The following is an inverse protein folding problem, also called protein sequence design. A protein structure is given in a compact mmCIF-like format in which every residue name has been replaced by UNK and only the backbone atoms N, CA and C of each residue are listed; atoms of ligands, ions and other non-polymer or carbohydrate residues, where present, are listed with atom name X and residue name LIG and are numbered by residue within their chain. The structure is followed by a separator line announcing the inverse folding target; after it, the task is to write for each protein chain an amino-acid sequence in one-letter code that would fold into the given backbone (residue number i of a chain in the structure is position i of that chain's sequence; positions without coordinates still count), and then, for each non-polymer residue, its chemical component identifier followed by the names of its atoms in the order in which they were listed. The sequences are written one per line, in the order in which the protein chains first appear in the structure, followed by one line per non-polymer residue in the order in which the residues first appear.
data_IF_657838832893
#
_entry.id   IF_657838832893
#
_cell.length_a   1.000
_cell.length_b   1.000
_cell.length_c   1.000
_cell.angle_alpha   90.00
_cell.angle_beta   90.00
_cell.angle_gamma   90.00
#
_symmetry.space_group_name_H-M   'P 1'
#
loop_
_entity.id
_entity.type
_entity.pdbx_description
1 polymer ?
#
# COMPACT_ATOMS: atom_id res chain seq x y z
N UNK A 1 7.83 29.54 19.81
CA UNK A 1 8.58 29.34 19.93
C UNK A 1 8.73 28.62 17.96
N UNK A 2 10.02 28.91 17.67
CA UNK A 2 10.24 27.82 16.15
C UNK A 2 10.92 26.83 16.65
N UNK A 3 10.13 26.40 16.95
CA UNK A 3 11.44 24.65 17.45
C UNK A 3 11.81 24.41 15.78
N UNK A 4 13.31 23.91 16.38
CA UNK A 4 14.07 23.36 14.82
C UNK A 4 13.10 22.42 13.91
N UNK A 5 12.71 22.81 12.76
CA UNK A 5 11.75 22.38 11.95
C UNK A 5 12.31 20.92 11.66
N UNK A 6 13.49 21.16 11.46
CA UNK A 6 14.58 19.50 10.70
C UNK A 6 14.59 18.98 11.96
N UNK A 7 14.34 19.17 12.89
CA UNK A 7 14.55 17.82 14.82
C UNK A 7 12.95 17.32 14.40
N UNK A 8 11.75 18.14 14.28
CA UNK A 8 10.48 17.72 14.28
C UNK A 8 10.79 16.99 13.21
N UNK A 9 10.81 17.18 11.81
CA UNK A 9 10.69 16.44 10.94
C UNK A 9 11.96 15.05 11.36
N UNK A 10 12.73 14.87 11.51
CA UNK A 10 13.80 13.92 11.70
C UNK A 10 12.89 13.22 13.33
N UNK A 11 12.45 13.78 14.09
CA UNK A 11 11.86 12.59 15.03
C UNK A 11 10.24 11.97 14.43
N UNK A 12 9.57 12.65 13.76
CA UNK A 12 8.22 11.87 12.98
C UNK A 12 8.77 11.26 11.98
N UNK A 13 9.31 10.89 11.32
CA UNK A 13 10.41 10.30 10.03
C UNK A 13 11.11 9.07 10.97
N UNK A 14 11.64 9.67 12.26
CA UNK A 14 12.22 8.10 13.33
C UNK A 14 10.96 7.16 13.58
N UNK A 15 9.70 8.06 14.06
CA UNK A 15 8.48 7.02 14.37
C UNK A 15 8.23 6.79 13.18
N UNK A 16 7.81 7.45 12.60
CA UNK A 16 7.26 6.40 11.42
C UNK A 16 7.55 5.17 10.66
N UNK A 17 9.18 5.42 10.46
CA UNK A 17 10.09 4.13 9.62
C UNK A 17 9.79 2.95 11.26
N UNK A 18 9.96 3.62 12.07
CA UNK A 18 9.68 2.21 13.43
C UNK A 18 8.63 1.48 13.45
N UNK A 19 8.00 2.05 13.23
CA UNK A 19 6.35 1.67 13.46
C UNK A 19 5.28 1.81 12.35
N UNK A 20 5.46 2.15 11.21
CA UNK A 20 5.26 1.44 10.40
C UNK A 20 5.60 0.29 8.91
N UNK A 21 4.83 -0.49 8.39
CA UNK A 21 5.48 -1.30 7.48
C UNK A 21 4.58 -0.80 6.04
N UNK A 22 5.26 -0.60 5.15
CA UNK A 22 4.59 0.00 3.97
C UNK A 22 5.86 -0.76 2.61
N UNK A 23 5.54 -0.65 1.54
CA UNK A 23 6.00 -1.46 0.39
C UNK A 23 6.37 -0.16 -0.69
N UNK A 24 6.01 0.84 -0.74
CA UNK A 24 5.85 1.81 -1.77
C UNK A 24 6.29 3.48 -1.18
N UNK A 25 6.89 4.56 -2.17
CA UNK A 25 6.72 5.71 -1.62
C UNK A 25 5.53 6.39 -1.62
N UNK A 26 4.30 5.84 -2.27
CA UNK A 26 3.22 6.28 -2.31
C UNK A 26 2.61 5.82 -0.83
N UNK A 27 2.66 4.62 -0.35
CA UNK A 27 2.47 4.09 1.29
C UNK A 27 3.07 5.10 2.38
N UNK A 28 4.49 5.44 1.93
CA UNK A 28 5.22 6.18 3.10
C UNK A 28 4.53 7.94 2.55
N UNK A 29 4.22 8.10 1.74
CA UNK A 29 3.57 9.28 1.48
C UNK A 29 1.95 9.41 2.24
N UNK A 30 1.37 8.61 2.22
CA UNK A 30 0.52 8.35 2.75
C UNK A 30 0.25 8.60 4.24
N UNK A 31 1.57 8.05 4.68
CA UNK A 31 1.48 7.48 6.42
C UNK A 31 2.55 9.64 6.65
N UNK A 32 3.04 9.63 6.28
CA UNK A 32 3.46 11.17 6.29
C UNK A 32 2.53 12.35 6.02
N UNK A 33 2.04 12.20 5.42
CA UNK A 33 0.81 13.16 5.13
C UNK A 33 -0.39 13.41 6.01
N UNK A 34 -0.14 12.43 7.08
CA UNK A 34 -0.51 12.79 8.65
C UNK A 34 -0.17 13.93 9.10
N UNK A 35 1.70 13.70 9.03
CA UNK A 35 2.14 14.66 9.71
C UNK A 35 2.54 16.04 9.07
N UNK A 36 2.36 16.05 7.97
CA UNK A 36 2.41 17.32 7.37
C UNK A 36 3.62 17.41 6.35
N UNK A 37 4.51 16.06 6.62
CA UNK A 37 4.97 15.94 5.27
C UNK A 37 4.97 14.80 4.64
N UNK A 38 5.76 15.20 2.65
CA UNK A 38 5.98 14.48 2.06
C UNK A 38 7.39 14.07 2.07
N UNK A 39 7.40 12.92 1.34
CA UNK A 39 8.77 12.51 0.80
C UNK A 39 9.12 12.74 -1.18
N UNK A 40 9.84 12.70 -1.53
CA UNK A 40 10.50 12.90 -3.18
C UNK A 40 11.63 12.05 -2.99
N UNK A 41 11.54 11.65 -4.50
CA UNK A 41 12.92 11.01 -4.75
C UNK A 41 13.50 11.92 -6.09
N UNK A 42 14.61 12.26 -5.70
CA UNK A 42 15.67 13.29 -6.30
C UNK A 42 16.52 12.43 -6.86
N UNK A 43 16.71 12.35 -7.79
CA UNK A 43 18.12 11.93 -9.04
C UNK A 43 18.85 12.63 -9.48
N UNK A 44 20.22 13.13 -8.99
CA UNK A 44 21.13 13.55 -9.38
C UNK A 44 22.46 12.99 -10.01
N UNK A 45 23.10 13.94 -10.97
CA UNK A 45 24.69 13.33 -11.40
C UNK A 45 25.19 13.91 -10.85
N UNK A 46 26.36 13.34 -10.56
CA UNK A 46 28.04 14.13 -9.84
C UNK A 46 28.92 13.20 -10.68
N UNK A 47 29.33 14.00 -11.14
CA UNK A 47 30.85 13.18 -12.24
C UNK A 47 30.48 12.05 -12.86
N UNK A 48 29.23 11.87 -13.74
CA UNK A 48 28.70 10.92 -14.40
C UNK A 48 28.44 9.94 -13.85
N UNK A 49 28.03 9.91 -12.37
CA UNK A 49 27.58 9.06 -11.51
C UNK A 49 26.09 9.21 -11.05
N UNK A 50 25.16 8.47 -11.39
CA UNK A 50 24.01 8.86 -10.80
C UNK A 50 23.63 8.50 -9.48
N UNK A 51 22.98 9.11 -8.93
CA UNK A 51 22.55 9.25 -7.81
C UNK A 51 21.01 9.23 -7.12
N UNK A 52 20.83 8.24 -6.53
CA UNK A 52 19.32 8.42 -6.10
C UNK A 52 19.34 9.13 -4.49
N UNK A 53 18.44 9.84 -4.14
CA UNK A 53 18.39 10.42 -2.97
C UNK A 53 16.75 10.68 -2.96
N UNK A 54 16.28 11.10 -1.15
CA UNK A 54 15.44 11.48 -0.90
C UNK A 54 15.61 13.13 -0.17
N UNK A 55 13.98 13.54 -0.50
CA UNK A 55 14.08 14.86 -0.01
C UNK A 55 12.56 14.91 1.02
N UNK A 56 12.52 15.63 2.40
CA UNK A 56 11.37 15.75 2.94
C UNK A 56 11.45 17.20 2.69
N UNK A 57 9.55 16.96 2.60
CA UNK A 57 9.09 18.76 2.12
C UNK A 57 8.06 18.51 3.41
N UNK A 58 8.03 19.85 4.36
CA UNK A 58 7.19 20.02 5.06
C UNK A 58 5.75 20.40 3.87
N UNK A 59 4.40 20.14 4.67
CA UNK A 59 3.10 20.36 3.19
C UNK A 59 1.93 20.61 4.73
N UNK A 60 1.50 21.83 4.09
CA UNK A 60 0.21 22.42 4.29
C UNK A 60 -1.24 20.72 5.07
N UNK A 61 -2.09 21.50 5.36
CA UNK A 61 -3.28 20.78 5.94
C UNK A 61 -4.02 20.03 4.38
N UNK A 62 -3.44 20.78 3.29
CA UNK A 62 -4.17 20.50 2.55
C UNK A 62 -3.07 20.07 0.99
N UNK A 63 -2.40 19.29 1.59
CA UNK A 63 -1.20 18.60 1.02
C UNK A 63 -0.16 19.56 0.35
N UNK A 64 -0.18 21.10 0.14
CA UNK A 64 0.79 21.91 -0.27
C UNK A 64 1.99 22.36 0.02
N UNK A 65 3.35 21.93 -0.80
CA UNK A 65 4.51 21.81 -0.18
C UNK A 65 4.51 23.56 0.67
N UNK A 66 5.33 23.18 1.61
CA UNK A 66 5.39 24.52 2.35
C UNK A 66 7.21 24.64 2.76
N UNK A 67 7.31 25.72 2.85
CA UNK A 67 9.12 25.90 3.14
C UNK A 67 10.13 25.20 2.26
N UNK A 68 11.42 25.30 2.96
CA UNK A 68 12.44 24.39 2.09
C UNK A 68 12.56 22.94 2.38
N UNK A 69 12.69 22.24 1.26
CA UNK A 69 13.27 20.88 1.22
C UNK A 69 13.91 20.27 2.18
N UNK A 70 14.03 19.22 2.64
CA UNK A 70 15.53 18.63 3.46
C UNK A 70 15.67 17.68 3.24
N UNK A 71 16.99 17.26 2.76
CA UNK A 71 17.56 16.74 2.00
C UNK A 71 17.92 15.50 3.35
N UNK A 72 17.66 14.18 3.03
CA UNK A 72 17.40 13.09 3.78
C UNK A 72 19.34 13.03 4.43
N UNK A 73 20.36 12.93 3.95
CA UNK A 73 21.53 13.49 4.63
C UNK A 73 21.66 14.57 5.47
N UNK A 74 21.00 15.32 5.73
CA UNK A 74 20.99 16.46 6.61
C UNK A 74 20.34 16.27 7.88
N UNK A 75 18.80 15.16 7.46
CA UNK A 75 18.67 14.21 8.73
C UNK A 75 19.17 13.19 9.62
N UNK A 76 19.92 12.73 8.65
CA UNK A 76 20.69 11.33 9.78
C UNK A 76 20.73 10.01 8.57
N UNK A 77 20.82 9.17 9.34
CA UNK A 77 21.14 7.49 8.99
C UNK A 77 20.32 7.09 9.12
N UNK A 78 19.72 6.32 8.47
CA UNK A 78 18.18 4.95 7.99
C UNK A 78 16.96 5.84 7.52
N UNK A 79 17.15 7.55 7.05
CA UNK A 79 16.08 8.03 6.37
C UNK A 79 16.61 8.33 4.84
N UNK A 80 17.29 7.65 4.38
CA UNK A 80 18.15 7.77 3.08
C UNK A 80 17.36 7.11 2.21
N UNK A 81 17.41 6.68 0.77
CA UNK A 81 17.14 6.51 -0.33
C UNK A 81 17.24 4.77 0.11
N UNK A 82 18.65 4.53 0.34
CA UNK A 82 18.78 3.01 0.18
C UNK A 82 18.07 2.52 1.57
N UNK A 83 18.20 3.12 2.80
CA UNK A 83 17.68 2.44 3.83
C UNK A 83 15.94 2.40 3.68
N UNK A 84 15.60 3.22 2.95
CA UNK A 84 13.58 2.97 2.75
C UNK A 84 13.58 2.55 1.50
N UNK A 85 14.75 1.65 0.65
CA UNK A 85 13.90 1.01 -0.01
C UNK A 85 14.27 -0.41 0.65
N UNK A 86 15.57 -0.25 1.50
CA UNK A 86 15.73 -1.80 2.35
C UNK A 86 14.47 -1.89 3.12
N UNK A 87 13.67 -1.02 3.66
CA UNK A 87 12.36 -1.25 4.48
C UNK A 87 11.14 -1.73 3.76
N UNK A 88 11.18 -1.19 2.40
CA UNK A 88 10.03 -1.33 2.09
C UNK A 88 10.27 -3.22 0.93
N UNK A 89 11.22 -2.97 1.04
CA UNK A 89 12.18 -4.95 0.66
C UNK A 89 11.35 -5.83 1.86
N UNK A 90 11.78 -5.42 3.14
CA UNK A 90 11.34 -6.31 3.86
C UNK A 90 10.22 -6.26 4.49
N UNK A 91 9.29 -5.22 4.93
CA UNK A 91 7.80 -5.05 4.52
C UNK A 91 7.20 -5.83 3.34
N UNK A 92 7.58 -6.32 2.61
CA UNK A 92 6.85 -7.05 1.31
C UNK A 92 6.29 -8.13 2.00
N UNK A 93 6.92 -8.81 2.59
CA UNK A 93 6.71 -10.22 3.41
C UNK A 93 6.10 -9.89 4.64
N UNK A 94 6.27 -9.26 5.50
CA UNK A 94 5.41 -8.42 6.95
C UNK A 94 4.25 -8.09 6.55
N UNK A 95 3.75 -7.60 5.22
CA UNK A 95 2.13 -7.38 5.04
C UNK A 95 1.24 -7.89 4.76
N UNK A 96 1.93 -9.43 3.86
CA UNK A 96 1.03 -9.98 3.34
C UNK A 96 -0.46 -10.86 4.62
N UNK A 97 0.77 -11.15 5.53
CA UNK A 97 -0.66 -11.58 6.50
C UNK A 97 -1.91 -10.70 7.07
N UNK A 98 -1.55 -9.14 6.40
CA UNK A 98 -2.29 -8.53 7.15
C UNK A 98 -3.09 -7.70 5.77
N UNK A 99 -2.92 -8.10 5.10
CA UNK A 99 -3.98 -7.77 3.72
C UNK A 99 -5.21 -8.41 4.14
N UNK A 100 -5.44 -9.27 4.46
CA UNK A 100 -7.26 -9.70 4.33
C UNK A 100 -7.86 -9.22 5.42
N UNK A 101 -7.12 -9.07 6.86
CA UNK A 101 -7.52 -7.81 8.13
C UNK A 101 -8.08 -6.65 7.67
N UNK A 102 -6.95 -5.99 6.77
CA UNK A 102 -7.44 -4.48 6.06
C UNK A 102 -8.37 -4.37 4.86
N UNK A 103 -8.36 -5.36 3.94
CA UNK A 103 -9.40 -5.60 3.21
C UNK A 103 -11.09 -5.88 3.78
N UNK A 104 -10.75 -7.14 5.10
CA UNK A 104 -12.21 -6.81 5.30
C UNK A 104 -12.90 -5.66 5.89
N UNK A 105 -11.87 -5.40 6.56
CA UNK A 105 -12.28 -3.64 7.52
C UNK A 105 -13.09 -2.88 5.99
N UNK A 106 -12.20 -2.53 5.24
CA UNK A 106 -12.13 -1.85 3.95
C UNK A 106 -13.64 -2.31 3.46
N UNK A 107 -14.03 -3.22 3.11
CA UNK A 107 -15.02 -4.44 2.49
C UNK A 107 -16.59 -3.74 3.50
N UNK A 108 -16.23 -3.83 4.55
CA UNK A 108 -17.56 -4.02 5.70
C UNK A 108 -17.79 -2.66 5.49
N UNK A 109 -16.91 -1.69 5.42
CA UNK A 109 -17.35 -0.36 5.13
C UNK A 109 -18.12 -0.23 4.35
N UNK A 110 -17.44 -0.27 3.18
CA UNK A 110 -18.17 -0.31 1.64
C UNK A 110 -19.24 -0.79 1.62
N UNK A 111 -19.75 -1.81 2.26
CA UNK A 111 -20.76 -2.80 1.78
C UNK A 111 -22.32 -1.68 3.06
N UNK A 112 -21.85 -0.50 3.58
CA UNK A 112 -22.50 0.20 4.29
C UNK A 112 -22.81 1.32 3.62
N UNK A 113 -22.25 1.40 1.97
CA UNK A 113 -22.54 1.94 1.09
C UNK A 113 -22.44 3.72 1.41
N UNK A 114 -21.77 4.04 2.21
CA UNK A 114 -21.01 5.65 2.30
C UNK A 114 -21.19 6.63 0.86
N UNK A 115 -22.05 7.72 1.18
CA UNK A 115 -22.38 7.79 0.13
C UNK A 115 -20.80 9.65 -0.45
N UNK A 116 -20.26 9.43 -0.04
CA UNK A 116 -19.30 10.46 0.11
C UNK A 116 -18.04 9.81 0.85
N UNK A 117 -16.89 10.92 0.65
CA UNK A 117 -15.20 10.73 0.85
C UNK A 117 -15.48 10.93 2.35
N UNK A 118 -16.04 11.53 3.11
CA UNK A 118 -16.06 12.44 4.36
C UNK A 118 -16.97 10.81 5.18
N UNK A 119 -17.98 10.42 4.51
CA UNK A 119 -18.35 9.56 5.01
C UNK A 119 -17.87 8.09 5.44
N UNK A 120 -16.96 7.84 3.96
CA UNK A 120 -16.11 6.86 3.72
C UNK A 120 -14.56 6.81 5.34
N UNK A 121 -13.55 8.36 4.74
CA UNK A 121 -13.09 8.30 6.14
C UNK A 121 -13.79 8.19 7.16
N UNK A 122 -14.75 8.88 8.06
CA UNK A 122 -15.29 8.53 9.14
C UNK A 122 -15.58 6.97 9.93
N UNK A 123 -16.55 6.25 9.04
CA UNK A 123 -16.52 5.03 9.19
C UNK A 123 -15.30 4.39 9.06
N UNK A 124 -14.57 4.10 8.15
CA UNK A 124 -13.09 3.62 8.80
C UNK A 124 -12.63 4.15 9.70
N UNK A 125 -12.70 5.02 10.16
CA UNK A 125 -11.54 5.44 12.00
C UNK A 125 -12.67 4.42 12.53
N UNK A 126 -14.08 4.59 12.79
CA UNK A 126 -14.99 3.40 13.48
C UNK A 126 -14.38 2.41 13.05
N UNK A 127 -14.01 1.83 12.16
CA UNK A 127 -12.85 0.52 11.76
C UNK A 127 -10.92 0.41 12.60
N UNK A 128 -10.74 1.51 12.87
CA UNK A 128 -9.96 1.70 13.16
C UNK A 128 -8.51 2.41 11.99
N UNK A 129 -9.12 2.29 10.86
CA UNK A 129 -8.27 2.61 9.70
C UNK A 129 -8.57 3.82 9.09
N UNK A 130 -7.61 4.76 8.27
CA UNK A 130 -7.32 5.86 8.05
C UNK A 130 -7.52 5.88 6.77
N UNK A 131 -8.16 6.72 5.87
CA UNK A 131 -7.86 6.69 4.61
C UNK A 131 -7.34 8.02 3.93
N UNK A 132 -6.08 8.11 3.00
CA UNK A 132 -5.58 8.90 2.28
C UNK A 132 -5.88 8.80 0.70
N UNK A 133 -6.56 9.84 0.52
CA UNK A 133 -7.15 9.85 -1.28
C UNK A 133 -6.65 10.98 -2.01
N UNK A 134 -6.04 10.11 -3.07
CA UNK A 134 -5.09 11.52 -3.12
C UNK A 134 -6.02 11.52 -5.12
N UNK A 135 -6.44 13.18 -5.34
CA UNK A 135 -6.78 13.40 -6.69
C UNK A 135 -5.53 14.33 -7.34
N UNK A 136 -6.14 14.48 -8.48
CA UNK A 136 -5.51 15.39 -9.38
C UNK A 136 -6.13 16.44 -8.94
N UNK A 137 -5.93 17.81 -9.75
CA UNK A 137 -6.87 18.80 -10.02
C UNK A 137 -8.43 18.96 -10.22
N UNK A 138 -8.22 17.84 -11.65
CA UNK A 138 -9.57 18.20 -11.89
C UNK A 138 -10.61 16.79 -10.72
N UNK A 139 -10.13 16.96 -9.75
CA UNK A 139 -10.85 16.42 -8.60
C UNK A 139 -11.37 14.70 -8.78
N UNK A 140 -10.34 14.19 -9.73
CA UNK A 140 -10.65 12.70 -10.13
C UNK A 140 -9.38 12.10 -9.11
N UNK A 141 -10.04 10.84 -8.71
CA UNK A 141 -8.94 9.81 -7.94
C UNK A 141 -8.36 9.26 -8.35
N UNK A 142 -6.68 9.51 -8.18
CA UNK A 142 -5.79 8.55 -8.41
C UNK A 142 -5.24 8.02 -8.03
N UNK A 143 -5.36 7.89 -6.57
CA UNK A 143 -4.78 7.15 -5.58
C UNK A 143 -5.46 6.83 -4.64
N UNK A 144 -5.45 5.82 -3.61
CA UNK A 144 -6.28 5.44 -2.30
C UNK A 144 -5.50 4.76 -1.39
N UNK A 145 -5.02 4.66 0.07
CA UNK A 145 -3.92 4.00 0.64
C UNK A 145 -5.10 4.21 1.70
N UNK A 146 -5.16 2.85 2.43
CA UNK A 146 -5.49 2.73 3.78
C UNK A 146 -4.40 2.23 5.02
N UNK A 147 -4.36 2.90 5.99
CA UNK A 147 -3.42 2.54 7.01
C UNK A 147 -4.30 2.85 8.11
N UNK A 148 -3.48 1.35 8.98
CA UNK A 148 -3.92 0.86 10.05
C UNK A 148 -3.13 0.58 11.44
N UNK A 149 -3.27 1.98 11.92
CA UNK A 149 -2.27 2.51 12.94
C UNK A 149 -1.96 1.06 14.31
N UNK A 150 -3.23 0.47 14.63
CA UNK A 150 -2.68 -0.95 15.19
C UNK A 150 -1.90 -2.10 14.74
N UNK A 151 -2.27 -2.08 13.38
CA UNK A 151 -0.85 -3.02 12.83
C UNK A 151 0.00 -2.51 12.53
N UNK A 152 0.47 -1.13 12.47
CA UNK A 152 1.39 -0.04 11.97
C UNK A 152 1.37 -0.53 10.45
N UNK A 153 0.64 -0.21 9.25
CA UNK A 153 0.82 -0.36 7.95
C UNK A 153 -0.42 0.16 7.40
N UNK A 154 0.77 0.30 6.02
CA UNK A 154 -0.23 1.39 5.17
C UNK A 154 -0.52 0.71 3.68
N UNK A 155 -1.06 0.09 3.71
CA UNK A 155 -1.59 -0.39 1.96
C UNK A 155 -2.68 0.50 1.05
N UNK A 156 -1.52 0.64 -0.06
CA UNK A 156 -2.91 0.67 -1.52
C UNK A 156 -4.07 -0.26 -1.77
N UNK A 157 -4.62 0.66 -1.94
CA UNK A 157 -5.47 -0.10 -2.62
C UNK A 157 -5.79 -1.41 -3.54
N UNK A 158 -4.67 -1.38 -4.87
CA UNK A 158 -4.78 -2.09 -5.33
C UNK A 158 -3.82 -3.51 -4.86
N UNK A 159 -3.30 -3.01 -3.73
CA UNK A 159 -2.71 -4.20 -2.87
C UNK A 159 -3.83 -5.38 -2.25
N UNK A 160 -4.59 -4.91 -1.72
CA UNK A 160 -5.74 -5.25 -1.44
C UNK A 160 -6.70 -6.19 -2.48
N UNK A 161 -6.78 -5.77 -3.84
CA UNK A 161 -6.75 -6.31 -4.79
C UNK A 161 -7.35 -5.59 -5.81
N UNK A 162 -7.57 -5.79 -7.03
CA UNK A 162 -8.49 -4.93 -8.53
C UNK A 162 -9.57 -4.58 -7.82
N UNK A 163 -10.38 -5.03 -6.98
CA UNK A 163 -11.72 -4.15 -6.41
C UNK A 163 -11.49 -3.24 -5.32
N UNK A 164 -10.57 -2.93 -4.75
CA UNK A 164 -9.74 -1.94 -4.26
C UNK A 164 -8.95 -1.05 -4.50
N UNK A 165 -9.08 -0.81 -5.79
CA UNK A 165 -8.11 0.24 -6.33
C UNK A 165 -8.93 1.65 -6.85
N UNK A 166 -7.84 2.55 -6.96
CA UNK A 166 -8.31 3.46 -6.95
C UNK A 166 -9.52 4.40 -7.70
N UNK A 167 -9.67 3.66 -8.92
CA UNK A 167 -10.45 3.86 -10.04
C UNK A 167 -11.96 2.94 -9.56
N UNK A 168 -11.62 2.21 -8.75
CA UNK A 168 -13.30 1.28 -8.63
C UNK A 168 -13.85 2.42 -7.54
N UNK A 169 -13.22 3.26 -6.31
CA UNK A 169 -13.60 4.36 -5.53
C UNK A 169 -13.85 5.49 -6.33
N UNK A 170 -13.27 5.69 -7.53
CA UNK A 170 -13.95 7.25 -8.53
C UNK A 170 -14.86 6.72 -8.79
N UNK A 171 -15.41 5.55 -9.43
CA UNK A 171 -15.99 4.71 -10.27
C UNK A 171 -17.66 5.48 -9.38
N UNK A 172 -17.70 4.69 -8.58
CA UNK A 172 -18.34 4.27 -6.86
C UNK A 172 -18.59 5.49 -6.81
N UNK A 173 -17.66 6.70 -5.93
CA UNK A 173 -18.47 8.33 -5.49
C UNK A 173 -18.92 8.99 -7.20
N UNK A 174 -18.39 8.67 -8.30
CA UNK A 174 -19.20 9.30 -9.75
C UNK A 174 -20.95 8.70 -9.57
N UNK A 175 -21.22 8.33 -8.67
CA UNK A 175 -22.40 7.02 -8.88
C UNK A 175 -22.80 6.06 -7.62
N UNK A 176 -22.52 6.77 -6.83
CA UNK A 176 -23.56 5.61 -5.45
C UNK A 176 -24.07 5.11 -5.37
N UNK A 177 -25.38 5.13 -6.26
CA UNK A 177 -26.22 4.27 -6.13
C UNK A 177 -25.68 3.03 -6.53
N UNK A 178 -24.82 2.66 -6.92
CA UNK A 178 -24.46 0.99 -7.93
C UNK A 178 -22.97 0.77 -6.93
N UNK A 179 -23.24 0.41 -5.93
CA UNK A 179 -21.76 -0.28 -5.27
C UNK A 179 -21.65 -1.10 -5.97
N UNK A 180 -20.49 -1.48 -6.33
CA UNK A 180 -19.72 -2.48 -6.70
C UNK A 180 -19.57 -3.78 -5.51
N UNK A 181 -19.30 -3.12 -4.06
CA UNK A 181 -19.23 -4.00 -2.84
C UNK A 181 -20.04 -4.55 -2.33
N UNK A 182 -21.41 -4.18 -2.91
CA UNK A 182 -22.65 -5.12 -2.62
C UNK A 182 -22.13 -6.96 -3.72
N UNK A 183 -21.66 -6.55 -4.80
CA UNK A 183 -21.74 -7.41 -5.39
C UNK A 183 -20.92 -9.40 -4.90
N UNK A 184 -21.70 -10.04 -4.00
CA UNK A 184 -21.12 -11.13 -3.67
C UNK A 184 -20.38 -11.94 -4.77
N UNK A 185 -20.92 -11.83 -5.58
CA UNK A 185 -19.78 -12.72 -6.55
C UNK A 185 -18.36 -12.17 -6.86
N UNK A 186 -18.34 -10.94 -6.91
CA UNK A 186 -17.03 -10.25 -7.01
C UNK A 186 -16.53 -10.27 -5.73
N UNK A 187 -16.96 -9.96 -4.23
CA UNK A 187 -16.55 -9.77 -3.06
C UNK A 187 -16.82 -10.86 -2.12
N UNK A 188 -17.85 -12.10 -2.72
CA UNK A 188 -17.64 -12.97 -1.61
C UNK A 188 -19.07 -12.58 -0.97
N UNK A 189 -19.37 -13.60 0.13
CA UNK A 189 -20.82 -13.56 1.44
C UNK A 189 -19.91 -12.95 2.40
N UNK A 190 -20.42 -12.02 3.26
CA UNK A 190 -19.69 -11.87 4.37
C UNK A 190 -19.11 -13.31 5.43
N UNK A 191 -20.06 -13.74 5.63
CA UNK A 191 -20.19 -15.28 6.40
C UNK A 191 -19.16 -16.24 5.61
N UNK A 192 -19.05 -16.56 4.59
CA UNK A 192 -17.83 -17.14 4.27
C UNK A 192 -16.63 -16.67 4.36
N UNK A 193 -16.24 -15.53 4.24
CA UNK A 193 -14.97 -14.64 3.89
C UNK A 193 -14.84 -14.68 5.51
N UNK A 194 -15.32 -14.41 6.55
CA UNK A 194 -14.99 -13.83 8.17
C UNK A 194 -14.60 -15.51 8.60
N UNK A 195 -15.28 -16.96 7.93
CA UNK A 195 -14.81 -18.32 8.49
C UNK A 195 -13.41 -18.15 7.78
N UNK A 196 -13.09 -18.29 6.28
CA UNK A 196 -12.16 -18.24 5.63
C UNK A 196 -10.65 -17.41 6.73
N UNK A 197 -11.01 -16.34 6.89
CA UNK A 197 -10.39 -15.26 8.02
C UNK A 197 -10.19 -16.17 9.09
N UNK A 198 -10.74 -16.61 10.04
CA UNK A 198 -10.47 -17.26 11.21
C UNK A 198 -9.89 -18.71 11.01
N UNK A 199 -9.83 -19.48 9.48
CA UNK A 199 -9.21 -20.48 9.22
C UNK A 199 -8.12 -20.13 9.29
N UNK A 200 -7.60 -18.76 8.28
CA UNK A 200 -6.65 -18.86 8.13
C UNK A 200 -5.29 -18.08 9.55
N UNK A 201 -6.16 -17.18 10.31
CA UNK A 201 -6.04 -16.58 11.49
C UNK A 201 -5.36 -18.31 12.07
N UNK A 202 -6.39 -19.09 12.64
CA UNK A 202 -6.05 -20.13 13.10
C UNK A 202 -4.87 -21.15 12.44
N UNK A 203 -4.84 -21.22 11.31
CA UNK A 203 -3.89 -21.67 10.72
C UNK A 203 -2.39 -21.59 10.93
N UNK A 204 -2.27 -19.96 11.15
CA UNK A 204 -1.22 -19.00 11.40
C UNK A 204 -0.54 -19.25 12.99
N UNK A 205 -1.46 -19.17 13.62
CA UNK A 205 -1.37 -19.36 15.01
C UNK A 205 -0.80 -20.77 15.51
N UNK A 206 -1.31 -21.80 14.31
CA UNK A 206 -0.92 -23.26 14.87
C UNK A 206 0.50 -23.66 13.97
N UNK A 207 1.01 -22.54 13.25
CA UNK A 207 2.31 -22.77 12.96
C UNK A 207 3.25 -22.13 13.11
N UNK A 208 3.66 -22.48 14.34
CA UNK A 208 5.30 -21.98 14.93
C UNK A 208 6.26 -22.63 14.42
N UNK A 209 6.04 -23.46 13.90
CA UNK A 209 7.30 -24.02 12.89
C UNK A 209 6.60 -24.20 11.70
N UNK A 210 7.95 -23.60 10.96
CA UNK A 210 7.78 -23.09 9.23
C UNK A 210 6.99 -23.83 8.35
N UNK A 211 6.84 -24.05 7.43
CA UNK A 211 6.76 -24.46 5.94
C UNK A 211 5.96 -23.85 5.09
N UNK A 212 6.16 -23.68 3.83
CA UNK A 212 5.94 -23.09 2.44
C UNK A 212 4.56 -22.92 2.36
N UNK A 213 3.60 -24.06 2.88
CA UNK A 213 2.05 -24.08 2.68
C UNK A 213 1.76 -22.91 2.95
N UNK A 214 1.75 -22.05 3.42
CA UNK A 214 1.07 -20.58 3.83
C UNK A 214 1.53 -19.48 2.38
N UNK A 215 2.65 -19.65 1.64
CA UNK A 215 3.03 -18.69 1.00
C UNK A 215 1.75 -19.48 -0.17
N UNK A 216 1.72 -20.85 -0.72
CA UNK A 216 0.87 -20.99 -1.77
C UNK A 216 -0.70 -20.63 -1.45
N UNK A 217 -1.12 -20.61 -0.12
CA UNK A 217 -2.58 -20.64 -0.01
C UNK A 217 -2.84 -18.91 0.21
N UNK A 218 -1.70 -18.24 0.31
CA UNK A 218 -1.82 -16.80 0.64
C UNK A 218 -1.80 -16.39 -1.40
N UNK A 219 -0.75 -16.98 -2.00
CA UNK A 219 -0.62 -17.08 -3.37
C UNK A 219 -2.42 -16.89 -4.35
N UNK A 220 -2.59 -17.91 -3.65
CA UNK A 220 -4.24 -18.02 -4.02
C UNK A 220 -5.29 -17.33 -3.55
N UNK A 221 -5.19 -16.63 -2.47
CA UNK A 221 -6.11 -15.37 -2.33
C UNK A 221 -5.30 -14.42 -2.24
N UNK A 222 -4.45 -13.97 -2.70
CA UNK A 222 -3.91 -12.67 -3.13
C UNK A 222 -4.01 -12.55 -4.65
N UNK A 223 -4.03 -13.90 -5.33
CA UNK A 223 -4.13 -13.91 -6.96
C UNK A 223 -5.33 -13.83 -7.88
N UNK A 224 -6.22 -13.48 -6.75
CA UNK A 224 -7.30 -13.31 -7.63
C UNK A 224 -8.04 -14.05 -8.64
N UNK A 225 -7.65 -15.58 -8.35
CA UNK A 225 -7.99 -16.58 -9.14
C UNK A 225 -9.59 -16.83 -9.29
N UNK A 226 -10.38 -16.22 -8.29
CA UNK A 226 -11.56 -16.23 -8.15
C UNK A 226 -12.42 -15.07 -8.99
N UNK A 227 -11.59 -13.96 -9.20
CA UNK A 227 -11.98 -13.08 -10.25
C UNK A 227 -11.57 -13.33 -11.71
N UNK A 228 -12.04 -14.30 -12.26
CA UNK A 228 -11.77 -14.57 -13.87
C UNK A 228 -12.93 -14.01 -14.79
N UNK A 229 -13.37 -12.72 -14.51
CA UNK A 229 -14.23 -12.52 -16.27
C UNK A 229 -13.68 -11.51 -16.51
N UNK A 230 -13.11 -12.03 -17.98
CA UNK A 230 -13.09 -10.92 -19.08
C UNK A 230 -11.49 -10.08 -19.21
N UNK A 231 -10.26 -10.44 -19.15
CA UNK A 231 -9.59 -9.92 -20.14
C UNK A 231 -8.54 -10.80 -20.21
N UNK A 232 -7.83 -10.96 -21.33
CA UNK A 232 -6.80 -11.63 -21.54
C UNK A 232 -5.48 -11.41 -21.70
N UNK A 233 -5.29 -9.72 -21.84
CA UNK A 233 -4.15 -9.53 -21.66
C UNK A 233 -2.79 -9.57 -20.37
N UNK A 234 -3.59 -9.70 -19.21
CA UNK A 234 -3.06 -9.83 -18.17
C UNK A 234 -2.43 -11.44 -18.06
N UNK A 235 -2.74 -12.57 -18.63
CA UNK A 235 -2.25 -13.64 -18.82
C UNK A 235 -1.37 -13.85 -20.02
N UNK A 236 -1.18 -13.08 -21.05
CA UNK A 236 -0.16 -12.66 -21.71
C UNK A 236 1.04 -12.04 -21.27
N UNK A 237 0.63 -11.11 -20.34
CA UNK A 237 2.08 -10.69 -19.89
C UNK A 237 2.35 -11.39 -18.51
N UNK A 238 1.64 -12.55 -17.39
CA UNK A 238 2.24 -13.57 -16.81
C UNK A 238 2.68 -14.31 -17.86
N UNK A 239 2.68 -14.84 -18.81
CA UNK A 239 3.06 -15.73 -19.53
C UNK A 239 4.60 -15.31 -20.76
N UNK A 240 4.53 -14.03 -21.14
CA UNK A 240 5.65 -13.16 -20.97
C UNK A 240 7.00 -12.86 -20.18
N UNK A 241 6.66 -12.96 -18.85
CA UNK A 241 6.93 -12.80 -17.81
C UNK A 241 8.04 -14.20 -17.06
N UNK A 242 6.91 -15.34 -17.12
CA UNK A 242 7.46 -16.84 -17.27
C UNK A 242 8.59 -17.00 -18.68
N UNK A 243 8.33 -16.29 -19.61
CA UNK A 243 9.60 -16.77 -20.67
C UNK A 243 10.70 -15.89 -20.58
N UNK A 244 10.56 -14.99 -20.19
CA UNK A 244 11.50 -14.00 -19.58
C UNK A 244 12.61 -14.67 -18.13
N UNK A 245 11.87 -15.36 -17.07
CA UNK A 245 12.65 -16.23 -16.12
C UNK A 245 13.62 -17.04 -16.57
N UNK A 246 12.47 -18.03 -17.30
CA UNK A 246 12.90 -19.28 -18.25
C UNK A 246 14.26 -18.88 -19.12
N UNK A 247 14.69 -18.16 -19.94
CA UNK A 247 15.55 -17.17 -20.86
C UNK A 247 16.82 -17.19 -19.98
N UNK A 248 16.30 -16.76 -18.74
CA UNK A 248 17.42 -15.88 -17.74
C UNK A 248 17.73 -17.34 -17.19
N UNK A 249 17.20 -18.38 -16.90
CA UNK A 249 17.87 -19.77 -16.23
C UNK A 249 18.46 -20.62 -17.40
N UNK A 250 17.99 -20.77 -19.08
CA UNK A 250 18.42 -20.81 -19.55
C UNK A 250 19.99 -20.46 -20.14
N UNK A 251 20.32 -19.05 -20.04
CA UNK A 251 21.60 -18.49 -20.05
C UNK A 251 22.65 -18.60 -18.71
N UNK A 252 22.27 -18.47 -17.72
CA UNK A 252 22.88 -19.29 -16.43
C UNK A 252 23.45 -20.91 -16.53
N UNK A 253 23.01 -21.65 -16.96
CA UNK A 253 23.64 -22.68 -17.86
C UNK A 253 24.43 -23.36 -18.40
N UNK A 254 24.00 -21.95 -19.25
CA UNK A 254 25.15 -22.35 -20.54
C UNK A 254 27.09 -21.63 -20.14
N UNK A 255 26.56 -21.43 -19.26
CA UNK A 255 28.40 -20.36 -18.38
C UNK A 255 28.77 -21.17 -17.46
N UNK A 256 28.75 -22.37 -17.12
CA UNK A 256 29.04 -23.60 -16.45
C UNK A 256 29.70 -24.52 -17.54
#
# INVERSE_FOLDING_TARGET
TRGNIKEQVASALRMVLKHYKFCSLGELNAILSVYNLAVEEVKTEFRGKKYDGLVYVPTDDKGDKVGTPIHASDIGRGVGYTAVQNRMQKSKQNVKPLIPTVRNKVLQTMRTSPNTEKELRQRLEEQGLRVVIRKKESGCIYGITFIDDEQGVALNGSRLGKGYAANVFKTYFSNPTNNPFLDEALYGSPSVRLEQIDKAQALLQGMQDGDNLVDELIEDMADGSFLSTGNDDWKEAAWQRKLRRQSKIKLRRRKH
#
